data_IF_546109377835
#
_entry.id   IF_546109377835
#
_cell.length_a   1.000
_cell.length_b   1.000
_cell.length_c   1.000
_cell.angle_alpha   90.00
_cell.angle_beta   90.00
_cell.angle_gamma   90.00
#
_symmetry.space_group_name_H-M   'P 1'
#
loop_
_entity.id
_entity.type
_entity.pdbx_description
1 polymer ?
#
# COMPACT_ATOMS: atom_id res chain seq x y z
N UNK A 1 23.49 66.65 2.59
CA UNK A 1 22.61 66.04 3.07
C UNK A 1 23.05 64.92 3.07
N UNK A 2 23.24 64.22 4.33
CA UNK A 2 23.71 62.55 4.24
C UNK A 2 22.62 61.80 4.11
N UNK A 3 22.41 60.67 3.67
CA UNK A 3 21.23 59.85 3.38
C UNK A 3 21.85 58.78 4.08
N UNK A 4 21.06 58.27 5.33
CA UNK A 4 21.04 57.01 6.03
C UNK A 4 20.21 56.30 5.11
N UNK A 5 21.27 55.08 4.86
CA UNK A 5 20.24 53.54 4.13
C UNK A 5 20.41 52.84 5.76
N UNK A 6 18.59 52.63 5.48
CA UNK A 6 18.42 51.89 6.82
C UNK A 6 18.16 50.66 5.89
N UNK A 7 18.90 49.55 6.15
CA UNK A 7 19.10 47.86 6.03
C UNK A 7 18.10 47.34 6.82
N UNK A 8 16.71 46.71 6.51
CA UNK A 8 16.23 45.64 7.11
C UNK A 8 16.43 44.57 6.45
N UNK A 9 16.62 43.68 7.53
CA UNK A 9 17.10 42.08 7.26
C UNK A 9 15.82 41.46 7.37
N UNK A 10 15.30 41.05 6.64
CA UNK A 10 13.63 40.04 6.82
C UNK A 10 14.35 38.64 6.82
N UNK A 11 13.86 38.29 8.12
CA UNK A 11 14.78 36.76 8.45
C UNK A 11 13.37 35.96 7.73
N UNK A 12 14.04 35.34 6.83
CA UNK A 12 12.80 34.31 6.13
C UNK A 12 12.75 32.98 7.08
N UNK A 13 12.35 33.07 8.12
CA UNK A 13 11.60 31.70 8.92
C UNK A 13 11.22 30.58 7.90
N UNK A 14 12.02 29.72 7.26
CA UNK A 14 11.96 28.34 6.17
C UNK A 14 10.79 27.57 7.28
N UNK A 15 9.77 27.86 7.30
CA UNK A 15 8.92 26.69 7.87
C UNK A 15 8.79 25.76 7.06
N UNK A 16 9.64 24.81 7.26
CA UNK A 16 10.10 23.05 6.65
C UNK A 16 8.76 22.56 6.86
N UNK A 17 7.90 22.08 5.62
CA UNK A 17 6.53 21.37 5.90
C UNK A 17 7.22 20.00 6.28
N UNK A 18 6.38 19.72 7.34
CA UNK A 18 6.78 18.43 7.82
C UNK A 18 5.76 17.93 7.35
N UNK A 19 6.12 17.07 6.14
CA UNK A 19 5.54 16.41 5.33
C UNK A 19 5.17 14.95 6.02
N UNK A 20 4.28 15.05 6.36
CA UNK A 20 3.51 13.25 6.69
C UNK A 20 3.68 12.73 5.55
N UNK A 21 4.68 11.73 5.33
CA UNK A 21 4.91 10.75 3.99
C UNK A 21 3.39 10.08 3.69
N UNK A 22 2.37 10.04 3.26
CA UNK A 22 1.71 9.41 2.80
C UNK A 22 2.37 8.09 2.31
N UNK A 23 1.87 7.20 2.53
CA UNK A 23 2.13 5.64 2.51
C UNK A 23 2.32 5.26 0.90
N UNK A 24 3.66 5.11 0.39
CA UNK A 24 4.26 5.38 -1.08
C UNK A 24 3.17 3.48 -1.55
N UNK A 25 2.28 3.78 -2.10
CA UNK A 25 1.69 2.73 -2.98
C UNK A 25 2.53 1.94 -3.95
N UNK A 26 2.83 0.73 -4.38
CA UNK A 26 3.19 0.07 -5.22
C UNK A 26 2.39 -0.91 -6.12
N UNK A 27 2.19 -0.64 -7.13
CA UNK A 27 0.86 -0.62 -8.14
C UNK A 27 1.44 -2.29 -9.45
N UNK A 28 1.05 -2.88 -9.33
CA UNK A 28 0.51 -3.74 -10.66
C UNK A 28 -0.03 -4.45 -11.46
N UNK A 29 -0.18 -4.48 -12.63
CA UNK A 29 -1.15 -5.29 -13.97
C UNK A 29 -0.69 -6.86 -13.48
N UNK A 30 -1.57 -7.85 -12.62
CA UNK A 30 -1.46 -9.05 -12.67
C UNK A 30 -2.47 -9.92 -13.13
N UNK A 31 -2.45 -11.16 -14.06
CA UNK A 31 -2.70 -12.37 -14.21
C UNK A 31 -2.74 -13.02 -12.47
N UNK A 32 -3.26 -12.84 -11.73
CA UNK A 32 -3.32 -13.92 -10.70
C UNK A 32 -3.85 -15.53 -10.69
N UNK A 33 -3.16 -15.77 -10.30
CA UNK A 33 -2.95 -17.62 -10.56
C UNK A 33 -4.15 -18.53 -10.16
N UNK A 34 -4.16 -19.79 -10.57
CA UNK A 34 -5.67 -20.53 -10.32
C UNK A 34 -5.43 -20.91 -8.54
N UNK A 35 -4.38 -21.53 -8.42
CA UNK A 35 -3.87 -21.86 -7.70
C UNK A 35 -2.34 -21.72 -6.66
N UNK A 36 -2.28 -21.70 -5.67
CA UNK A 36 -1.64 -20.48 -4.87
C UNK A 36 -1.92 -19.05 -4.54
N UNK A 37 -1.12 -17.93 -4.52
CA UNK A 37 -0.67 -16.96 -4.52
C UNK A 37 0.00 -15.90 -5.09
N UNK A 38 -0.19 -15.01 -5.33
CA UNK A 38 0.82 -13.78 -5.97
C UNK A 38 1.51 -13.01 -4.85
N UNK A 39 2.70 -12.91 -4.77
CA UNK A 39 3.27 -12.26 -3.79
C UNK A 39 3.69 -10.97 -4.23
N UNK A 40 4.08 -10.02 -3.46
CA UNK A 40 4.72 -8.53 -3.64
C UNK A 40 6.45 -8.48 -3.43
N UNK A 41 6.86 -7.54 -3.79
CA UNK A 41 9.03 -7.66 -3.02
C UNK A 41 8.27 -7.01 -1.98
N UNK A 42 9.17 -8.23 -0.53
CA UNK A 42 8.93 -7.14 0.24
C UNK A 42 9.66 -5.97 0.70
N UNK A 43 9.06 -5.47 1.49
CA UNK A 43 9.51 -4.00 2.21
C UNK A 43 9.02 -3.69 3.26
N UNK A 44 10.13 -2.74 3.96
CA UNK A 44 10.17 -2.24 4.99
C UNK A 44 8.70 -1.64 5.42
N UNK A 45 8.15 -2.18 6.34
CA UNK A 45 6.73 -1.43 7.27
C UNK A 45 7.17 0.09 7.16
N UNK A 46 6.54 0.84 7.05
CA UNK A 46 6.63 2.63 7.93
C UNK A 46 5.55 3.19 8.31
N UNK A 47 4.38 2.23 8.87
CA UNK A 47 3.65 2.33 9.83
C UNK A 47 3.18 1.02 10.88
N UNK A 48 2.04 0.74 11.47
CA UNK A 48 1.64 -0.16 11.78
C UNK A 48 0.47 -0.90 11.45
N UNK A 49 0.12 -0.07 10.14
CA UNK A 49 -0.90 -0.26 8.98
C UNK A 49 -0.52 -0.59 7.79
N UNK A 50 -0.81 -1.25 7.00
CA UNK A 50 -0.55 -1.63 5.26
C UNK A 50 -1.81 -1.58 4.47
N UNK A 51 -1.87 -0.74 3.23
CA UNK A 51 -2.91 -0.84 2.34
C UNK A 51 -2.76 -1.80 1.65
N UNK A 52 -3.86 -2.29 1.01
CA UNK A 52 -4.06 -3.35 0.03
C UNK A 52 -5.36 -2.54 -0.89
N UNK A 53 -5.03 -2.70 -1.94
CA UNK A 53 -5.86 -2.43 -3.20
C UNK A 53 -6.06 -3.08 -4.43
N UNK A 54 -7.25 -3.94 -4.73
CA UNK A 54 -7.44 -4.15 -5.93
C UNK A 54 -8.23 -3.93 -6.81
N UNK A 55 -8.08 -3.17 -8.31
CA UNK A 55 -9.67 -3.16 -9.02
C UNK A 55 -9.16 -4.13 -10.21
N UNK A 56 -10.33 -3.98 -11.12
CA UNK A 56 -10.08 -4.16 -13.01
C UNK A 56 -10.63 -5.95 -12.52
N UNK A 57 -10.55 -6.29 -11.52
CA UNK A 57 -11.11 -7.90 -11.23
C UNK A 57 -12.60 -8.28 -11.15
N UNK A 58 -12.15 -9.29 -12.52
CA UNK A 58 -13.71 -10.29 -12.74
C UNK A 58 -14.19 -10.86 -11.48
N UNK A 59 -13.28 -11.50 -10.65
CA UNK A 59 -13.58 -12.54 -9.78
C UNK A 59 -12.92 -11.64 -8.56
N UNK A 60 -13.84 -12.52 -7.33
CA UNK A 60 -12.85 -12.35 -6.01
C UNK A 60 -11.95 -12.56 -5.60
N UNK A 61 -11.58 -11.57 -5.24
CA UNK A 61 -9.60 -11.07 -4.48
C UNK A 61 -9.84 -10.99 -3.20
N UNK A 62 -8.82 -12.21 -2.77
CA UNK A 62 -8.43 -12.28 -1.39
C UNK A 62 -7.41 -11.18 -1.24
N UNK A 63 -6.52 -10.48 -0.36
CA UNK A 63 -5.07 -10.21 0.26
C UNK A 63 -5.25 -10.24 1.50
N UNK A 64 -4.04 -10.42 1.98
CA UNK A 64 -3.50 -10.30 3.11
C UNK A 64 -2.01 -9.87 3.40
N UNK A 65 -1.39 -9.06 4.52
CA UNK A 65 -0.05 -8.90 4.83
C UNK A 65 0.73 -10.01 4.87
N UNK A 66 1.56 -10.63 5.29
CA UNK A 66 2.68 -11.48 5.93
C UNK A 66 4.19 -11.16 5.59
N UNK A 67 4.56 -11.55 7.20
CA UNK A 67 6.37 -11.45 6.99
C UNK A 67 7.24 -11.78 6.00
N UNK A 68 8.03 -11.07 5.70
CA UNK A 68 8.47 -11.55 4.23
C UNK A 68 9.50 -12.94 3.98
N UNK A 69 10.40 -12.79 5.83
CA UNK A 69 11.05 -14.14 6.04
C UNK A 69 10.50 -15.22 6.35
N UNK A 70 9.06 -15.21 6.28
CA UNK A 70 8.53 -16.15 7.08
C UNK A 70 7.57 -16.72 6.33
N UNK A 71 6.50 -16.11 5.43
CA UNK A 71 5.17 -16.49 4.72
C UNK A 71 4.58 -16.57 5.83
N UNK A 72 4.50 -16.02 7.15
CA UNK A 72 3.66 -15.78 8.15
C UNK A 72 2.33 -14.99 7.84
N UNK A 73 0.92 -15.46 7.32
CA UNK A 73 0.05 -14.12 7.39
C UNK A 73 0.25 -13.28 8.95
N UNK A 74 -0.40 -11.96 8.65
CA UNK A 74 -0.71 -11.14 9.89
C UNK A 74 -1.84 -10.61 9.62
N UNK A 75 -2.70 -10.83 10.47
CA UNK A 75 -4.36 -10.40 10.80
C UNK A 75 -5.03 -10.97 9.73
N UNK A 76 -6.03 -10.39 9.69
CA UNK A 76 -7.08 -11.44 8.53
C UNK A 76 -7.33 -10.96 7.31
N UNK A 77 -7.70 -11.69 6.37
CA UNK A 77 -7.53 -11.15 4.68
C UNK A 77 -8.82 -10.37 4.72
N UNK A 78 -8.53 -9.75 3.04
CA UNK A 78 -9.37 -8.40 3.25
C UNK A 78 -9.86 -8.92 1.56
N UNK A 79 -11.41 -8.71 1.45
CA UNK A 79 -12.11 -9.34 -0.09
C UNK A 79 -12.08 -8.39 -0.81
N UNK A 80 -12.04 -8.60 -1.83
CA UNK A 80 -12.14 -7.75 -3.02
C UNK A 80 -13.43 -8.33 -3.87
N UNK A 81 -14.85 -7.85 -4.38
CA UNK A 81 -15.16 -7.54 -5.42
C UNK A 81 -15.30 -8.39 -6.87
N UNK A 82 -15.39 -8.90 -7.15
CA UNK A 82 -15.43 -8.75 -8.76
C UNK A 82 -16.43 -7.99 -9.77
N UNK A 83 -15.85 -7.19 -10.20
CA UNK A 83 -16.59 -5.77 -10.55
C UNK A 83 -17.12 -4.68 -10.20
N UNK A 84 -16.74 -4.44 -9.08
CA UNK A 84 -16.59 -3.22 -8.03
C UNK A 84 -16.86 -2.17 -8.81
N UNK A 85 -17.12 -1.12 -8.46
CA UNK A 85 -16.97 0.14 -9.54
C UNK A 85 -16.38 0.89 -9.21
N UNK A 86 -16.53 1.15 -7.76
CA UNK A 86 -15.69 2.10 -6.16
C UNK A 86 -14.94 1.52 -5.26
N UNK A 87 -14.21 0.30 -5.74
CA UNK A 87 -13.15 -0.10 -4.67
C UNK A 87 -12.52 0.86 -4.30
N UNK A 88 -12.04 0.75 -3.32
CA UNK A 88 -11.30 1.50 -1.87
C UNK A 88 -10.07 0.78 -1.50
N UNK A 89 -9.00 1.90 -0.78
CA UNK A 89 -8.10 1.25 -0.36
C UNK A 89 -8.85 0.56 0.79
N UNK A 90 -8.29 -0.72 1.37
CA UNK A 90 -8.23 -1.55 2.46
C UNK A 90 -7.70 -2.17 3.68
N UNK A 91 -7.27 -1.81 4.63
CA UNK A 91 -6.13 -1.45 5.87
C UNK A 91 -6.21 -2.94 6.42
N UNK A 92 -4.78 -3.04 6.86
CA UNK A 92 -4.36 -3.98 8.00
C UNK A 92 -3.61 -3.85 8.59
N UNK A 93 -4.23 -3.93 10.09
CA UNK A 93 -3.19 -3.62 11.09
C UNK A 93 -2.78 -4.55 11.75
N UNK A 94 -1.36 -4.42 11.19
CA UNK A 94 0.02 -5.32 11.35
C UNK A 94 0.69 -5.47 13.27
N UNK A 95 0.94 -3.80 13.62
CA UNK A 95 1.50 -4.08 14.86
C UNK A 95 2.92 -4.06 14.11
N UNK A 96 3.81 -3.88 12.83
CA UNK A 96 5.22 -4.72 12.65
C UNK A 96 5.73 -3.22 11.88
N UNK A 97 5.41 -2.30 12.40
CA UNK A 97 6.33 -0.93 12.12
C UNK A 97 7.61 -1.72 11.59
N UNK A 98 8.10 -1.35 10.92
CA UNK A 98 10.08 -1.27 10.87
C UNK A 98 10.57 -2.71 10.46
N UNK A 99 9.36 -3.94 10.01
CA UNK A 99 9.60 -4.82 9.86
C UNK A 99 9.49 -5.31 8.48
N UNK A 100 10.08 -5.80 7.91
CA UNK A 100 9.91 -6.52 6.02
C UNK A 100 8.99 -7.35 6.30
N UNK A 101 8.07 -6.66 5.31
CA UNK A 101 6.77 -7.28 5.15
C UNK A 101 6.56 -7.25 3.63
N UNK A 102 5.43 -8.03 2.81
CA UNK A 102 4.93 -8.34 1.65
C UNK A 102 3.54 -8.50 1.70
N UNK A 103 2.40 -7.95 0.53
CA UNK A 103 1.32 -8.33 0.79
C UNK A 103 1.25 -9.51 -0.73
N UNK A 104 0.27 -10.61 -0.38
CA UNK A 104 -0.15 -11.29 -1.24
C UNK A 104 -1.67 -11.07 -1.75
N UNK A 105 -1.71 -12.23 -2.88
CA UNK A 105 -2.91 -11.48 -3.17
C UNK A 105 -3.48 -13.05 -4.02
N UNK A 106 -4.87 -13.37 -4.14
CA UNK A 106 -5.16 -14.88 -4.43
C UNK A 106 -6.73 -14.87 -5.33
N UNK A 107 -6.91 -15.00 -6.46
CA UNK A 107 -8.47 -15.22 -6.27
C UNK A 107 -9.26 -16.42 -5.70
N UNK A 108 -10.47 -16.24 -5.63
CA UNK A 108 -11.20 -17.02 -4.66
C UNK A 108 -10.97 -18.61 -5.17
N UNK A 109 -10.93 -19.16 -3.87
CA UNK A 109 -11.14 -21.13 -3.88
C UNK A 109 -12.15 -21.55 -4.60
N UNK A 110 -13.22 -20.70 -4.33
CA UNK A 110 -15.00 -21.96 -4.35
C UNK A 110 -14.49 -21.84 -6.55
N UNK A 111 -13.93 -21.19 -7.09
CA UNK A 111 -14.02 -21.28 -8.62
C UNK A 111 -13.21 -20.46 -8.92
N UNK A 112 -12.10 -21.65 -9.96
CA UNK A 112 -10.46 -21.74 -9.95
C UNK A 112 -10.45 -20.61 -11.16
N UNK A 113 -10.91 -19.44 -11.31
CA UNK A 113 -10.67 -18.67 -12.39
C UNK A 113 -9.55 -17.79 -12.45
N UNK A 114 -8.78 -17.84 -13.44
CA UNK A 114 -7.76 -16.77 -13.51
C UNK A 114 -8.13 -15.46 -13.19
N UNK A 115 -7.93 -14.37 -12.85
CA UNK A 115 -8.34 -12.97 -13.24
C UNK A 115 -7.16 -12.12 -13.46
N UNK A 116 -7.16 -11.24 -14.18
CA UNK A 116 -6.87 -10.07 -14.50
C UNK A 116 -7.20 -9.03 -13.56
N UNK A 117 -5.78 -8.34 -12.49
CA UNK A 117 -6.38 -7.59 -11.77
C UNK A 117 -5.17 -6.53 -11.29
N UNK A 118 -5.72 -4.78 -11.47
CA UNK A 118 -4.83 -4.13 -11.23
C UNK A 118 -4.72 -4.34 -9.66
N UNK A 119 -3.43 -4.53 -8.84
CA UNK A 119 -3.21 -5.02 -7.71
C UNK A 119 -2.43 -3.80 -6.86
N UNK A 120 -2.76 -2.98 -5.81
CA UNK A 120 -1.34 -1.67 -5.28
C UNK A 120 -1.36 -2.65 -3.97
N UNK A 121 -0.35 -2.36 -3.06
CA UNK A 121 -0.18 -2.18 -1.66
C UNK A 121 0.78 -1.15 -0.96
N UNK A 122 0.65 -0.76 0.34
CA UNK A 122 1.19 -0.03 0.75
C UNK A 122 1.85 -0.47 2.28
N UNK A 123 3.34 -0.36 2.48
CA UNK A 123 4.34 -0.79 3.53
C UNK A 123 4.01 -0.13 5.05
#
# INVERSE_FOLDING_TARGET
MKKVFMIVALAVMVIAPISASAATWYKKNVTLPRTGDWDTVGRKAVSNTQGTFVSKNSHKVYSWIEVHATDKQVGPDRTWDGGEKHPHAQYHYTGLKGAKLHASFKTTWINYFTTTAHVEWAP
#
